data_IF_245368434950
#
_entry.id   IF_245368434950
#
_cell.length_a   1.000
_cell.length_b   1.000
_cell.length_c   1.000
_cell.angle_alpha   90.00
_cell.angle_beta   90.00
_cell.angle_gamma   90.00
#
_symmetry.space_group_name_H-M   'P 1'
#
loop_
_entity.id
_entity.type
_entity.pdbx_description
1 polymer ?
#
# COMPACT_ATOMS: atom_id res chain seq x y z
N UNK A 1 -6.84 42.03 -48.47
CA UNK A 1 -8.19 41.28 -47.49
C UNK A 1 -9.14 42.73 -47.45
N UNK A 2 -10.36 42.97 -47.68
CA UNK A 2 -10.77 44.08 -47.74
C UNK A 2 -11.74 43.81 -46.65
N UNK A 3 -12.27 45.62 -45.72
CA UNK A 3 -12.39 45.41 -44.74
C UNK A 3 -13.78 44.68 -44.14
N UNK A 4 -14.35 44.70 -45.28
CA UNK A 4 -15.62 43.54 -45.17
C UNK A 4 -15.35 42.01 -45.05
N UNK A 5 -14.49 41.78 -45.61
CA UNK A 5 -13.82 40.54 -45.34
C UNK A 5 -13.02 40.26 -44.07
N UNK A 6 -12.73 41.09 -43.09
CA UNK A 6 -12.22 41.20 -41.90
C UNK A 6 -13.41 40.85 -40.60
N UNK A 7 -14.52 41.94 -41.19
CA UNK A 7 -15.47 41.88 -40.18
C UNK A 7 -16.43 40.85 -40.10
N UNK A 8 -16.13 39.48 -41.25
CA UNK A 8 -17.20 38.35 -41.37
C UNK A 8 -16.53 37.68 -40.77
N UNK A 9 -14.74 37.60 -40.50
CA UNK A 9 -14.38 36.51 -40.19
C UNK A 9 -14.22 37.09 -38.51
N UNK A 10 -14.48 38.27 -37.95
CA UNK A 10 -14.68 38.53 -36.85
C UNK A 10 -15.83 37.97 -36.02
N UNK A 11 -16.71 38.49 -37.10
CA UNK A 11 -18.00 37.71 -36.45
C UNK A 11 -18.52 36.16 -36.19
N UNK A 12 -18.06 35.91 -36.94
CA UNK A 12 -17.81 34.38 -37.13
C UNK A 12 -16.69 33.56 -36.45
N UNK A 13 -15.33 34.01 -36.32
CA UNK A 13 -14.49 33.94 -35.15
C UNK A 13 -15.41 33.74 -33.78
N UNK A 14 -15.83 34.98 -33.20
CA UNK A 14 -17.31 35.20 -31.97
C UNK A 14 -17.75 34.83 -31.89
N UNK A 15 -18.64 34.08 -32.85
CA UNK A 15 -19.58 32.96 -32.50
C UNK A 15 -19.19 31.75 -32.78
N UNK A 16 -18.51 31.22 -33.13
CA UNK A 16 -17.13 29.60 -32.68
C UNK A 16 -17.04 29.85 -31.29
N UNK A 17 -16.46 30.91 -30.79
CA UNK A 17 -16.02 30.92 -29.30
C UNK A 17 -17.22 31.25 -28.22
N UNK A 18 -18.56 31.42 -28.66
CA UNK A 18 -19.69 31.39 -27.93
C UNK A 18 -20.06 29.72 -27.52
N UNK A 19 -20.18 29.19 -29.28
CA UNK A 19 -20.26 27.87 -28.93
C UNK A 19 -20.15 26.81 -28.18
N UNK A 20 -18.41 27.29 -27.61
CA UNK A 20 -17.85 26.28 -26.50
C UNK A 20 -17.94 26.34 -25.29
N UNK A 21 -19.04 27.62 -24.94
CA UNK A 21 -19.52 27.41 -23.57
C UNK A 21 -20.31 26.81 -23.11
N UNK A 22 -21.35 26.45 -24.13
CA UNK A 22 -22.64 25.77 -23.80
C UNK A 22 -21.97 23.92 -23.60
N UNK A 23 -22.18 23.83 -21.72
CA UNK A 23 -22.38 22.16 -21.81
C UNK A 23 -20.89 21.35 -21.86
N UNK A 24 -19.98 21.60 -20.90
CA UNK A 24 -20.28 20.41 -19.98
C UNK A 24 -21.01 19.98 -18.98
N UNK A 25 -21.51 19.39 -18.81
CA UNK A 25 -22.26 18.89 -17.18
C UNK A 25 -21.42 17.63 -16.70
N UNK A 26 -20.48 17.97 -16.39
CA UNK A 26 -19.43 16.93 -16.15
C UNK A 26 -20.10 15.88 -15.05
N UNK A 27 -20.35 14.74 -15.34
CA UNK A 27 -21.04 13.77 -14.69
C UNK A 27 -20.50 14.23 -13.02
N UNK A 28 -20.23 14.09 -12.05
CA UNK A 28 -19.92 14.03 -10.77
C UNK A 28 -19.73 12.65 -10.50
N UNK A 29 -18.87 11.82 -10.81
CA UNK A 29 -18.49 10.36 -10.96
C UNK A 29 -17.67 10.46 -9.69
N UNK A 30 -18.74 9.55 -8.70
CA UNK A 30 -18.14 10.12 -7.03
C UNK A 30 -16.37 9.53 -6.91
N UNK A 31 -15.78 10.72 -6.74
CA UNK A 31 -14.44 10.35 -6.61
C UNK A 31 -13.96 9.64 -5.33
N UNK A 32 -13.62 8.26 -4.98
CA UNK A 32 -13.74 8.05 -3.87
C UNK A 32 -12.61 8.70 -2.98
N UNK A 33 -12.67 8.33 -1.88
CA UNK A 33 -11.75 9.21 -0.87
C UNK A 33 -9.98 8.61 -1.34
N UNK A 34 -8.65 9.46 -0.86
CA UNK A 34 -7.71 8.75 -0.97
C UNK A 34 -7.27 7.76 -0.34
N UNK A 35 -7.68 7.66 0.87
CA UNK A 35 -7.42 6.45 1.88
C UNK A 35 -8.33 5.74 1.25
N UNK A 36 -9.73 5.85 0.61
CA UNK A 36 -10.19 4.22 -0.40
C UNK A 36 -9.20 3.94 -1.50
N UNK A 37 -8.87 4.46 -1.88
CA UNK A 37 -7.97 4.21 -2.91
C UNK A 37 -6.68 3.56 -2.50
N UNK A 38 -6.32 4.06 -1.39
CA UNK A 38 -4.84 2.99 -0.68
C UNK A 38 -5.60 2.02 -0.38
N UNK A 39 -6.24 1.65 0.67
CA UNK A 39 -7.28 0.78 0.85
C UNK A 39 -7.51 -0.40 -0.53
N UNK A 40 -8.16 -0.05 -1.51
CA UNK A 40 -8.67 -0.84 -2.50
C UNK A 40 -7.10 -1.28 -3.38
N UNK A 41 -6.52 -0.40 -3.23
CA UNK A 41 -4.73 -0.64 -3.89
C UNK A 41 -4.24 -1.66 -2.98
N UNK A 42 -3.93 -1.30 -1.88
CA UNK A 42 -3.26 -2.24 -1.03
C UNK A 42 -3.82 -4.21 -1.09
N UNK A 43 -4.99 -4.04 -1.20
CA UNK A 43 -6.42 -5.21 -1.42
C UNK A 43 -6.06 -5.84 -2.90
N UNK A 44 -5.54 -4.96 -3.86
CA UNK A 44 -4.88 -5.73 -5.03
C UNK A 44 -3.61 -5.90 -5.41
N UNK A 45 -2.65 -5.05 -4.30
CA UNK A 45 -0.99 -5.92 -4.13
C UNK A 45 -1.02 -7.28 -3.34
N UNK A 46 -1.78 -7.11 -2.09
CA UNK A 46 -1.79 -8.51 -1.24
C UNK A 46 -2.46 -9.73 -2.97
N UNK A 47 -3.87 -9.16 -3.54
CA UNK A 47 -3.79 -10.44 -4.32
C UNK A 47 -3.11 -10.87 -5.57
N UNK A 48 -2.34 -9.59 -5.48
CA UNK A 48 -1.12 -9.97 -7.07
C UNK A 48 -0.08 -10.93 -6.28
N UNK A 49 0.26 -10.56 -4.89
CA UNK A 49 1.44 -11.42 -4.07
C UNK A 49 1.03 -12.65 -4.07
N UNK A 50 0.04 -12.91 -3.81
CA UNK A 50 -0.90 -14.11 -3.47
C UNK A 50 -0.44 -15.09 -4.98
N UNK A 51 -0.90 -14.39 -6.13
CA UNK A 51 -0.19 -15.13 -7.36
C UNK A 51 1.10 -15.08 -7.91
N UNK A 52 1.97 -14.54 -7.52
CA UNK A 52 3.22 -14.12 -7.65
C UNK A 52 3.74 -14.71 -6.49
N UNK A 53 3.95 -14.98 -6.07
CA UNK A 53 4.42 -16.04 -5.14
C UNK A 53 4.79 -17.03 -5.06
N UNK A 54 6.62 -17.54 -5.13
CA UNK A 54 6.59 -19.05 -5.94
C UNK A 54 7.56 -19.60 -4.92
N UNK A 55 7.44 -20.49 -4.01
CA UNK A 55 6.16 -21.61 -4.03
C UNK A 55 4.99 -20.38 -3.15
N UNK A 56 4.02 -20.75 -2.38
CA UNK A 56 3.06 -19.64 -1.96
C UNK A 56 3.36 -19.43 -0.44
N UNK A 57 4.84 -19.19 -0.63
CA UNK A 57 5.44 -18.56 0.71
C UNK A 57 4.58 -17.21 1.03
N UNK A 58 3.84 -16.48 0.45
CA UNK A 58 3.14 -15.79 1.10
C UNK A 58 1.93 -15.81 1.61
N UNK A 59 1.42 -16.99 1.47
CA UNK A 59 0.09 -18.12 1.87
C UNK A 59 0.36 -18.10 3.22
N UNK A 60 1.80 -18.66 3.29
CA UNK A 60 2.18 -19.29 4.73
C UNK A 60 2.49 -18.17 5.87
N UNK A 61 3.42 -17.01 4.93
CA UNK A 61 3.27 -15.85 5.68
C UNK A 61 2.68 -15.38 6.43
N UNK A 62 1.38 -15.67 5.78
CA UNK A 62 -0.15 -14.57 6.15
C UNK A 62 -0.23 -15.72 7.47
N UNK A 63 -0.43 -17.26 7.21
CA UNK A 63 -0.58 -17.78 8.60
C UNK A 63 -0.12 -17.51 9.77
N UNK A 64 0.54 -16.90 9.77
CA UNK A 64 1.27 -16.60 11.10
C UNK A 64 1.40 -14.87 11.07
N UNK A 65 1.04 -14.82 10.50
CA UNK A 65 1.56 -12.97 10.38
C UNK A 65 0.71 -12.42 11.90
N UNK A 66 1.38 -11.49 12.72
CA UNK A 66 0.78 -10.30 13.75
C UNK A 66 0.20 -9.07 12.74
N UNK A 67 0.99 -8.80 11.88
CA UNK A 67 0.27 -7.32 11.02
C UNK A 67 1.41 -7.50 9.61
N UNK A 68 0.54 -7.02 8.81
CA UNK A 68 0.85 -6.58 7.17
C UNK A 68 0.63 -4.91 7.18
N UNK A 69 1.85 -4.52 6.52
CA UNK A 69 1.95 -3.79 6.04
C UNK A 69 2.54 -3.33 4.63
N UNK A 70 1.38 -2.99 4.15
CA UNK A 70 1.05 -2.61 2.74
C UNK A 70 1.73 -1.12 2.14
N UNK A 71 2.44 -1.29 1.09
CA UNK A 71 2.88 -0.13 -0.03
C UNK A 71 2.29 -0.35 -1.24
N UNK A 72 1.39 -0.03 -1.89
CA UNK A 72 1.03 -0.85 -2.93
C UNK A 72 1.53 -0.29 -4.25
N UNK A 73 2.05 1.12 -4.08
CA UNK A 73 3.17 1.89 -5.50
C UNK A 73 4.02 2.51 -4.76
N UNK A 74 4.76 2.06 -4.13
CA UNK A 74 6.57 2.54 -4.18
C UNK A 74 6.76 2.85 -5.04
N UNK A 75 7.19 4.23 -5.13
CA UNK A 75 7.80 5.14 -5.83
C UNK A 75 7.25 5.04 -7.62
N UNK A 76 6.06 4.33 -7.62
CA UNK A 76 4.84 4.52 -8.68
C UNK A 76 4.08 5.79 -8.69
N UNK A 77 4.91 6.63 -9.11
CA UNK A 77 3.92 7.86 -9.59
C UNK A 77 3.07 7.68 -10.85
N UNK A 78 1.38 7.24 -9.96
CA UNK A 78 0.46 6.95 -11.12
C UNK A 78 -0.15 8.42 -11.38
N UNK A 79 0.56 9.00 -12.49
CA UNK A 79 -0.29 10.11 -13.25
C UNK A 79 -1.80 10.20 -13.12
N UNK A 80 -2.16 9.22 -13.07
CA UNK A 80 -3.94 8.82 -13.15
C UNK A 80 -4.25 8.68 -11.57
N UNK A 81 -3.57 8.11 -10.31
CA UNK A 81 -4.07 8.08 -9.21
C UNK A 81 -3.33 8.72 -8.34
N UNK A 82 -4.11 9.95 -7.50
CA UNK A 82 -3.40 11.06 -6.52
C UNK A 82 -2.76 9.90 -5.28
N UNK A 83 -2.85 8.69 -5.11
CA UNK A 83 -1.69 8.31 -4.33
C UNK A 83 -0.38 8.41 -3.78
N UNK A 84 -0.20 9.18 -3.14
CA UNK A 84 1.43 9.46 -3.00
C UNK A 84 2.10 8.03 -3.06
N UNK A 85 3.22 7.71 -3.66
CA UNK A 85 3.80 6.05 -4.07
C UNK A 85 4.57 6.14 -2.88
N UNK A 86 4.55 6.47 -1.34
CA UNK A 86 5.35 6.00 -0.29
C UNK A 86 4.39 5.75 0.50
N UNK A 87 3.12 6.02 0.61
CA UNK A 87 1.79 5.91 1.57
C UNK A 87 1.21 3.98 1.39
N UNK A 88 1.07 3.61 2.46
CA UNK A 88 0.47 2.07 2.76
C UNK A 88 -0.38 2.11 3.88
N UNK A 89 -0.90 1.04 3.81
CA UNK A 89 -1.76 0.57 4.70
C UNK A 89 -1.37 -0.44 5.67
N UNK A 90 -1.21 -0.56 7.11
CA UNK A 90 -1.13 -1.41 8.03
C UNK A 90 -2.55 -2.39 8.33
N UNK A 91 -2.60 -3.69 8.85
CA UNK A 91 -3.63 -4.16 9.44
C UNK A 91 -2.77 -4.89 10.34
N UNK A 92 -3.63 -4.62 11.46
CA UNK A 92 -3.18 -6.07 12.90
C UNK A 92 -3.84 -7.14 12.95
N UNK A 93 -3.16 -8.34 13.18
CA UNK A 93 -4.16 -9.62 13.81
C UNK A 93 -4.44 -9.41 15.41
N UNK A 94 -5.38 -9.60 15.58
CA UNK A 94 -5.75 -9.94 17.00
C UNK A 94 -5.62 -11.38 17.51
N UNK A 95 -5.86 -11.36 18.95
CA UNK A 95 -5.38 -12.87 18.95
C UNK A 95 -6.53 -13.88 18.70
N UNK A 96 -8.20 -13.22 17.96
CA UNK A 96 -8.80 -14.05 17.64
C UNK A 96 -8.37 -14.64 16.71
N UNK A 97 -7.41 -14.27 15.67
CA UNK A 97 -7.26 -14.07 14.55
C UNK A 97 -7.84 -13.19 13.24
N UNK A 98 -8.97 -12.34 13.89
CA UNK A 98 -9.37 -10.97 12.98
C UNK A 98 -8.44 -10.26 12.44
N UNK A 99 -8.45 -9.13 11.34
CA UNK A 99 -7.64 -8.16 11.09
C UNK A 99 -8.33 -6.96 11.46
N UNK A 100 -7.64 -6.14 12.17
CA UNK A 100 -7.90 -4.20 12.55
C UNK A 100 -8.27 -3.47 11.59
N UNK A 101 -8.98 -2.91 11.61
CA UNK A 101 -9.45 -1.53 10.59
C UNK A 101 -8.00 -1.19 10.06
N UNK A 102 -8.14 -0.58 8.82
CA UNK A 102 -6.51 -0.13 8.59
C UNK A 102 -6.15 0.93 9.11
N UNK A 103 -4.64 1.08 9.34
CA UNK A 103 -3.91 2.44 9.52
C UNK A 103 -3.18 2.59 8.38
N UNK A 104 -3.31 4.15 8.77
CA UNK A 104 -2.31 4.88 7.70
C UNK A 104 -0.84 5.30 7.32
N UNK A 105 0.08 4.73 7.24
CA UNK A 105 1.39 4.31 7.56
C UNK A 105 1.83 5.46 5.83
N UNK A 106 3.42 5.98 6.26
CA UNK A 106 3.98 6.32 5.23
C UNK A 106 5.67 5.91 5.71
N UNK A 107 6.40 5.55 4.22
CA UNK A 107 7.93 5.06 4.37
C UNK A 107 8.93 6.12 3.96
N UNK A 108 9.66 6.79 5.10
CA UNK A 108 10.58 7.63 4.29
C UNK A 108 12.07 7.18 4.67
N UNK A 109 12.57 6.95 3.58
CA UNK A 109 14.02 6.10 3.01
C UNK A 109 14.87 7.87 3.24
N UNK A 110 15.12 8.26 4.48
CA UNK A 110 16.03 9.18 4.31
C UNK A 110 17.79 8.79 3.82
N UNK A 111 17.95 7.66 2.86
CA UNK A 111 19.37 7.38 2.16
C UNK A 111 19.94 8.95 1.80
N UNK A 112 21.72 9.45 2.57
CA UNK A 112 21.84 10.63 2.08
C UNK A 112 23.00 9.83 0.36
N UNK A 113 21.77 9.67 -0.41
CA UNK A 113 22.49 8.68 -1.34
C UNK A 113 22.21 8.99 -2.57
N UNK A 114 22.20 9.81 -4.00
CA UNK A 114 22.01 10.16 -5.48
C UNK A 114 21.66 8.70 -6.02
N UNK A 115 21.92 7.97 -5.45
CA UNK A 115 22.15 6.31 -6.34
C UNK A 115 20.68 5.40 -5.77
N UNK A 116 20.03 5.25 -4.70
CA UNK A 116 19.36 4.19 -4.59
C UNK A 116 18.43 4.47 -5.32
N UNK A 117 18.09 3.39 -6.74
CA UNK A 117 16.75 3.77 -7.77
C UNK A 117 16.41 2.13 -7.29
N UNK A 118 15.82 1.68 -6.35
CA UNK A 118 14.83 0.81 -6.39
C UNK A 118 13.49 1.42 -7.26
N UNK A 119 13.23 0.06 -8.56
CA UNK A 119 12.21 0.32 -9.41
C UNK A 119 10.77 0.31 -8.33
N UNK A 120 10.43 0.87 -9.27
CA UNK A 120 8.92 1.87 -8.74
C UNK A 120 8.02 0.13 -8.61
N UNK A 121 7.81 -0.31 -7.34
CA UNK A 121 6.89 -1.39 -7.43
C UNK A 121 5.99 -1.61 -5.84
N UNK A 122 5.15 -3.03 -5.61
CA UNK A 122 4.52 -2.58 -4.22
C UNK A 122 5.58 -3.74 -2.98
N UNK A 123 5.55 -2.89 -1.85
CA UNK A 123 6.28 -3.56 -1.02
C UNK A 123 5.56 -3.99 0.21
N UNK A 124 5.17 -5.14 0.83
CA UNK A 124 4.60 -5.92 1.69
C UNK A 124 5.47 -6.79 3.05
N UNK A 125 5.38 -5.71 3.89
CA UNK A 125 5.84 -6.10 5.15
C UNK A 125 4.98 -7.15 5.65
N UNK A 126 5.73 -8.28 6.08
CA UNK A 126 4.47 -9.03 6.97
C UNK A 126 5.86 -9.32 8.44
N UNK A 127 4.82 -9.33 9.15
CA UNK A 127 5.27 -9.16 11.08
C UNK A 127 4.92 -10.53 11.48
N UNK A 128 5.94 -11.44 11.81
CA UNK A 128 5.83 -12.13 12.54
C UNK A 128 5.69 -12.04 14.25
N UNK A 129 6.75 -10.92 14.79
CA UNK A 129 7.15 -10.05 15.51
C UNK A 129 6.21 -9.45 16.45
N UNK A 130 4.97 -9.51 17.46
CA UNK A 130 4.31 -9.01 17.73
C UNK A 130 4.91 -7.48 18.70
N UNK A 131 6.00 -7.51 19.44
CA UNK A 131 6.62 -6.39 20.33
C UNK A 131 7.23 -5.43 19.26
N UNK A 132 7.53 -6.10 18.42
CA UNK A 132 8.76 -5.53 17.25
C UNK A 132 7.58 -4.83 16.67
N UNK A 133 6.79 -5.35 16.06
CA UNK A 133 5.31 -4.68 15.10
C UNK A 133 5.02 -3.28 16.08
N UNK A 134 4.22 -3.89 17.48
CA UNK A 134 3.81 -2.86 18.35
C UNK A 134 4.84 -1.15 18.89
N UNK A 135 5.84 -1.60 19.30
CA UNK A 135 6.72 -0.76 19.55
C UNK A 135 7.05 0.15 18.57
N UNK A 136 7.72 0.40 17.92
CA UNK A 136 7.66 0.61 16.15
C UNK A 136 6.22 1.76 15.80
N UNK A 137 5.38 1.40 16.10
CA UNK A 137 4.17 1.93 15.38
C UNK A 137 3.77 3.32 16.89
N UNK A 138 4.40 3.24 17.75
CA UNK A 138 3.68 4.46 18.41
C UNK A 138 4.33 5.72 18.22
N UNK A 139 5.93 5.84 17.57
CA UNK A 139 6.65 6.96 17.43
C UNK A 139 6.39 7.62 16.26
N UNK A 140 6.37 6.52 15.43
CA UNK A 140 7.08 6.53 14.00
C UNK A 140 8.25 5.87 14.18
N UNK A 141 8.99 4.99 13.46
CA UNK A 141 10.28 4.41 13.81
C UNK A 141 11.44 3.49 12.63
N UNK A 142 12.21 3.24 13.07
CA UNK A 142 13.62 2.56 11.68
C UNK A 142 12.86 1.05 12.38
N UNK A 143 13.08 0.14 11.12
CA UNK A 143 13.10 -0.91 11.66
C UNK A 143 14.60 -1.18 12.09
N UNK A 144 15.13 -2.05 13.18
CA UNK A 144 16.45 -2.07 13.49
C UNK A 144 17.48 -2.86 12.51
N UNK A 145 18.33 -2.27 12.73
CA UNK A 145 19.38 -2.77 11.52
C UNK A 145 19.89 -4.28 11.80
N UNK A 146 19.45 -4.79 12.82
CA UNK A 146 19.96 -5.94 13.37
C UNK A 146 18.80 -7.08 13.32
N UNK A 147 17.40 -6.91 12.86
CA UNK A 147 16.23 -7.48 12.99
C UNK A 147 16.92 -9.00 11.73
N UNK A 148 16.20 -10.01 11.74
CA UNK A 148 15.91 -11.15 11.61
C UNK A 148 15.29 -10.72 10.37
N UNK A 149 14.95 -10.93 8.61
CA UNK A 149 14.29 -10.33 7.78
C UNK A 149 15.03 -11.33 6.59
N UNK A 150 13.37 -11.73 6.25
CA UNK A 150 13.93 -12.23 4.57
C UNK A 150 13.22 -11.12 3.48
N UNK A 151 13.83 -10.80 2.70
CA UNK A 151 13.58 -9.93 1.19
C UNK A 151 12.90 -11.00 0.21
N UNK A 152 11.39 -11.41 0.47
CA UNK A 152 11.26 -12.78 -1.08
C UNK A 152 10.79 -11.76 -2.09
N UNK A 153 11.47 -12.21 -2.96
CA UNK A 153 11.00 -11.40 -4.87
C UNK A 153 9.56 -12.53 -5.06
N UNK A 154 8.83 -11.97 -5.69
CA UNK A 154 7.61 -12.63 -6.44
C UNK A 154 8.10 -13.71 -7.66
N UNK A 155 9.47 -13.57 -7.74
CA UNK A 155 9.81 -14.67 -8.69
C UNK A 155 10.29 -15.87 -8.14
N UNK A 156 10.37 -16.23 -6.87
CA UNK A 156 10.98 -17.18 -6.08
C UNK A 156 12.45 -17.05 -5.49
N UNK A 157 12.94 -16.14 -5.95
CA UNK A 157 14.09 -15.93 -5.08
C UNK A 157 14.11 -15.06 -3.96
N UNK A 158 15.06 -15.23 -2.81
CA UNK A 158 14.85 -14.37 -1.25
C UNK A 158 16.41 -14.26 -0.68
N UNK A 159 16.35 -13.36 -0.25
CA UNK A 159 17.56 -12.57 0.69
C UNK A 159 17.40 -12.81 1.66
N UNK A 160 18.40 -12.94 2.20
CA UNK A 160 18.21 -12.96 4.25
C UNK A 160 19.19 -11.98 4.76
N UNK A 161 18.81 -11.15 5.74
CA UNK A 161 19.87 -9.89 6.61
C UNK A 161 19.19 -10.50 7.48
N UNK A 162 20.38 -10.11 8.54
CA UNK A 162 20.22 -11.23 10.06
C UNK A 162 20.04 -12.35 10.37
N UNK A 163 19.59 -12.91 10.00
CA UNK A 163 18.63 -14.45 10.35
C UNK A 163 19.89 -15.17 10.60
N UNK A 164 19.89 -15.02 12.23
CA UNK A 164 20.42 -16.08 13.27
C UNK A 164 19.99 -17.23 13.28
N UNK A 165 18.48 -16.66 14.12
CA UNK A 165 17.67 -17.60 14.98
C UNK A 165 16.25 -17.56 14.32
N UNK A 166 16.00 -16.28 14.79
CA UNK A 166 14.47 -16.06 14.70
C UNK A 166 14.70 -14.97 13.56
N UNK A 167 12.47 -15.28 12.41
CA UNK A 167 12.56 -14.77 11.49
C UNK A 167 11.73 -13.49 12.14
N UNK A 168 11.72 -12.21 12.01
CA UNK A 168 11.00 -11.27 12.87
C UNK A 168 10.03 -10.07 11.48
N UNK A 169 10.43 -10.14 10.58
CA UNK A 169 9.71 -9.77 9.32
C UNK A 169 10.19 -10.00 7.90
N UNK A 170 9.44 -10.71 6.95
CA UNK A 170 9.45 -11.22 5.51
C UNK A 170 8.67 -9.83 5.03
N UNK A 171 9.73 -9.49 3.99
CA UNK A 171 9.35 -8.33 3.05
C UNK A 171 9.07 -9.21 1.38
N UNK A 172 7.93 -8.48 1.15
CA UNK A 172 7.86 -9.39 -0.25
C UNK A 172 7.97 -7.87 -0.93
N UNK A 173 8.67 -8.02 -2.43
CA UNK A 173 8.50 -7.22 -3.72
C UNK A 173 8.35 -7.58 -4.63
N UNK A 174 7.77 -6.71 -5.63
CA UNK A 174 7.21 -7.10 -6.68
C UNK A 174 8.85 -6.88 -7.63
N UNK A 175 9.52 -6.33 -7.45
CA UNK A 175 10.71 -6.03 -8.17
C UNK A 175 11.46 -7.02 -8.92
N UNK A 176 11.89 -8.05 -10.05
CA UNK A 176 12.79 -8.96 -9.96
C UNK A 176 14.46 -8.53 -9.51
N UNK A 177 15.04 -9.21 -9.33
CA UNK A 177 16.14 -9.57 -8.77
C UNK A 177 17.55 -8.70 -8.60
N UNK A 178 16.90 -7.17 -8.44
CA UNK A 178 17.78 -6.85 -8.09
C UNK A 178 18.48 -6.94 -6.51
N UNK A 179 19.59 -6.91 -5.97
CA UNK A 179 19.89 -7.38 -4.69
C UNK A 179 19.71 -5.76 -4.11
N UNK A 180 18.61 -5.72 -2.92
CA UNK A 180 18.82 -4.65 -1.91
C UNK A 180 19.72 -4.70 -0.85
N UNK A 181 20.18 -3.06 -0.85
CA UNK A 181 21.12 -2.88 0.29
C UNK A 181 20.15 -2.94 1.64
N UNK A 182 21.04 -3.28 2.51
CA UNK A 182 20.05 -3.57 3.84
C UNK A 182 18.83 -2.47 4.39
N UNK A 183 19.86 -0.96 4.47
CA UNK A 183 19.94 0.10 5.18
C UNK A 183 18.31 0.82 4.27
N UNK A 184 18.10 0.62 2.91
CA UNK A 184 16.95 0.75 2.07
C UNK A 184 16.06 0.02 2.79
N UNK A 185 16.06 -0.89 2.95
CA UNK A 185 14.59 -1.90 3.58
C UNK A 185 13.39 -1.41 4.72
N UNK A 186 14.79 -0.66 5.72
CA UNK A 186 14.33 -0.67 7.01
C UNK A 186 13.74 0.98 7.32
N UNK A 187 13.10 1.80 6.04
CA UNK A 187 13.51 3.14 5.81
C UNK A 187 12.40 4.19 7.21
N UNK A 188 12.39 5.14 7.43
CA UNK A 188 11.37 5.89 8.42
C UNK A 188 9.73 5.64 8.25
N UNK A 189 9.23 4.72 8.94
CA UNK A 189 7.73 4.47 9.16
C UNK A 189 7.09 5.27 10.08
N UNK A 190 6.41 6.15 9.53
CA UNK A 190 5.28 6.80 10.42
C UNK A 190 3.77 6.75 10.34
N UNK A 191 3.37 6.85 11.20
CA UNK A 191 1.24 7.04 10.82
C UNK A 191 1.34 8.24 10.39
N UNK A 192 0.41 8.64 9.68
CA UNK A 192 -0.13 9.78 8.86
C UNK A 192 -1.62 10.10 8.95
N UNK A 193 -1.55 11.11 10.04
CA UNK A 193 -2.37 11.65 11.20
C UNK A 193 -3.27 11.99 9.79
N UNK A 194 -3.72 13.36 9.14
CA UNK A 194 -4.55 13.51 8.04
C UNK A 194 -5.45 12.09 7.58
N UNK A 195 -4.69 11.59 6.89
CA UNK A 195 -5.26 10.26 6.09
C UNK A 195 -5.53 9.55 7.35
N UNK A 196 -5.51 9.23 8.49
CA UNK A 196 -6.37 8.60 9.41
C UNK A 196 -7.66 9.13 9.91
N UNK A 197 -7.77 10.89 10.12
CA UNK A 197 -8.94 11.55 10.22
C UNK A 197 -9.92 11.56 8.91
N UNK A 198 -9.09 11.79 8.05
CA UNK A 198 -10.24 12.09 6.69
C UNK A 198 -10.85 10.52 6.67
N UNK A 199 -10.50 9.03 7.00
CA UNK A 199 -10.57 8.29 6.97
C UNK A 199 -11.77 7.40 7.98
N UNK A 200 -11.76 8.22 9.12
CA UNK A 200 -12.54 7.71 10.53
C UNK A 200 -13.80 9.12 10.14
N UNK A 201 -13.81 10.11 9.51
CA UNK A 201 -14.54 10.84 9.54
C UNK A 201 -14.59 12.05 11.09
N UNK A 202 -13.56 11.51 12.23
CA UNK A 202 -13.21 11.99 13.45
C UNK A 202 -11.97 12.29 13.58
N UNK A 203 -11.94 13.26 14.46
CA UNK A 203 -10.35 13.58 14.31
C UNK A 203 -10.11 12.43 15.38
N UNK A 204 -9.07 11.32 14.62
CA UNK A 204 -8.49 10.14 15.92
C UNK A 204 -7.58 10.81 16.82
N UNK A 205 -7.85 11.66 17.41
CA UNK A 205 -7.33 12.02 18.46
C UNK A 205 -8.24 13.22 19.48
N UNK A 206 -9.13 12.84 20.02
CA UNK A 206 -9.57 13.56 21.61
C UNK A 206 -10.70 12.39 22.40
N UNK A 207 -10.66 12.55 23.25
CA UNK A 207 -9.54 12.24 24.36
C UNK A 207 -9.69 11.52 25.58
N UNK A 208 -8.65 10.44 26.05
CA UNK A 208 -7.93 10.68 27.04
C UNK A 208 -6.77 10.08 26.78
N UNK A 209 -5.94 11.11 26.16
CA UNK A 209 -4.89 12.72 26.26
C UNK A 209 -4.72 13.06 25.26
N UNK A 210 -4.59 14.24 24.72
CA UNK A 210 -4.33 15.61 23.72
C UNK A 210 -2.94 15.37 23.53
N UNK A 211 -2.30 14.64 23.15
CA UNK A 211 -0.66 14.44 22.68
C UNK A 211 -0.06 13.20 22.22
N UNK A 212 -1.15 12.43 21.57
CA UNK A 212 -0.76 11.02 20.94
C UNK A 212 -1.56 10.92 19.89
N UNK A 213 -1.15 10.91 18.35
CA UNK A 213 -1.47 11.03 17.23
C UNK A 213 -2.33 9.27 16.78
N UNK A 214 -2.99 9.54 15.82
CA UNK A 214 -3.10 7.54 15.87
C UNK A 214 -1.83 6.59 15.90
N UNK A 215 -1.90 6.38 16.79
CA UNK A 215 -0.94 5.37 17.56
C UNK A 215 -1.69 3.68 17.04
N UNK A 216 -0.92 2.43 16.20
CA UNK A 216 -1.54 1.81 16.71
C UNK A 216 -2.09 0.81 17.61
N UNK A 217 -1.71 1.04 18.88
CA UNK A 217 -2.25 0.66 20.33
C UNK A 217 -4.02 1.03 19.73
N UNK A 218 -4.28 2.50 19.69
CA UNK A 218 -5.56 2.32 19.69
C UNK A 218 -6.25 2.14 18.07
N UNK A 219 -6.07 1.71 17.01
CA UNK A 219 -6.13 1.12 16.10
C UNK A 219 -6.47 -0.41 16.63
N UNK A 220 -5.69 -0.85 17.54
CA UNK A 220 -5.79 -2.22 18.31
C UNK A 220 -6.87 -2.19 19.60
N UNK A 221 -7.32 -1.33 19.88
CA UNK A 221 -8.20 -1.17 21.24
C UNK A 221 -9.71 -0.94 20.08
N UNK A 222 -10.80 -2.08 20.43
CA UNK A 222 -11.82 -2.10 20.04
C UNK A 222 -12.74 -1.44 19.83
N UNK A 223 -13.07 -0.76 18.39
CA UNK A 223 -14.81 -0.54 18.89
C UNK A 223 -15.03 1.08 18.27
N UNK A 224 -13.87 1.59 17.73
CA UNK A 224 -14.49 3.06 17.70
C UNK A 224 -14.66 3.61 16.20
N UNK A 225 -14.40 2.85 15.16
CA UNK A 225 -14.66 3.30 13.99
C UNK A 225 -15.43 2.67 12.76
N UNK A 226 -16.52 4.02 12.20
CA UNK A 226 -17.63 3.75 11.47
C UNK A 226 -17.12 2.95 10.26
N UNK A 227 -17.78 1.79 9.68
CA UNK A 227 -17.99 0.74 8.68
C UNK A 227 -17.49 1.80 7.26
N UNK A 228 -16.15 2.42 7.11
CA UNK A 228 -15.98 2.18 5.58
C UNK A 228 -15.76 1.08 5.17
N UNK A 229 -16.38 0.45 3.89
CA UNK A 229 -15.64 -0.60 3.06
C UNK A 229 -14.15 -1.00 3.09
N UNK A 230 -13.83 -1.56 3.99
CA UNK A 230 -12.72 -2.58 4.15
C UNK A 230 -12.53 -4.35 3.97
N UNK A 231 -13.64 -4.86 3.16
CA UNK A 231 -14.44 -6.11 2.90
C UNK A 231 -13.19 -6.73 2.45
N UNK A 232 -12.79 -5.79 0.95
CA UNK A 232 -11.94 -6.12 -0.26
C UNK A 232 -10.29 -6.53 0.62
N UNK A 233 -9.62 -5.62 1.72
CA UNK A 233 -8.68 -6.41 1.86
C UNK A 233 -8.67 -7.20 3.06
N UNK A 234 -9.77 -6.88 3.96
CA UNK A 234 -9.76 -8.38 4.61
C UNK A 234 -10.12 -9.66 3.88
N UNK A 235 -10.79 -9.85 2.87
CA UNK A 235 -11.20 -10.63 1.64
C UNK A 235 -9.66 -11.10 1.69
N UNK A 236 -8.40 -10.04 0.72
CA UNK A 236 -7.73 -10.48 -0.06
C UNK A 236 -6.41 -11.00 1.47
N UNK A 237 -6.48 -10.92 2.28
CA UNK A 237 -5.77 -11.36 3.15
C UNK A 237 -6.33 -12.61 4.22
N UNK A 238 -7.57 -13.24 3.81
CA UNK A 238 -8.28 -14.37 4.46
C UNK A 238 -8.02 -15.68 3.03
N UNK A 239 -8.60 -14.95 2.02
CA UNK A 239 -9.03 -15.83 0.67
C UNK A 239 -8.58 -15.04 -0.49
N UNK A 240 -7.91 -16.33 -1.37
CA UNK A 240 -8.22 -15.99 -2.67
C UNK A 240 -7.85 -17.30 -3.64
N UNK A 241 -8.98 -17.43 -4.50
CA UNK A 241 -9.10 -18.78 -5.43
C UNK A 241 -7.74 -19.29 -5.66
N UNK A 242 -7.02 -20.06 -5.19
CA UNK A 242 -6.13 -20.94 -5.78
C UNK A 242 -6.05 -21.33 -7.33
N UNK A 243 -5.45 -20.54 -7.82
CA UNK A 243 -5.57 -21.17 -9.41
C UNK A 243 -5.10 -22.55 -9.29
N UNK A 244 -5.52 -23.59 -9.74
CA UNK A 244 -5.23 -24.94 -9.67
C UNK A 244 -3.92 -25.22 -10.09
N UNK A 245 -3.10 -24.95 -8.99
CA UNK A 245 -1.11 -25.27 -9.38
C UNK A 245 -0.80 -26.74 -9.37
N UNK A 246 -1.87 -27.70 -8.76
CA UNK A 246 -1.26 -28.85 -9.22
C UNK A 246 -1.66 -29.59 -10.91
N UNK A 247 -2.37 -28.72 -11.65
CA UNK A 247 -2.81 -29.20 -12.84
C UNK A 247 -1.41 -28.28 -13.71
N UNK A 248 -0.95 -27.18 -13.47
CA UNK A 248 -0.05 -26.63 -13.92
C UNK A 248 1.53 -26.99 -13.57
N UNK A 249 1.83 -27.78 -12.86
CA UNK A 249 2.99 -28.63 -12.35
C UNK A 249 2.79 -30.22 -12.36
N UNK A 250 1.22 -30.39 -13.03
CA UNK A 250 1.16 -31.71 -13.41
C UNK A 250 1.56 -31.76 -15.31
N UNK A 251 0.86 -30.77 -15.57
CA UNK A 251 1.20 -30.17 -17.17
C UNK A 251 2.62 -30.08 -17.39
N UNK A 252 3.32 -29.40 -16.79
CA UNK A 252 4.74 -29.26 -16.61
C UNK A 252 5.62 -30.16 -16.46
N UNK A 253 5.37 -31.91 -15.79
CA UNK A 253 5.65 -32.55 -15.28
C UNK A 253 5.32 -33.52 -16.71
N UNK A 254 4.20 -33.88 -17.28
CA UNK A 254 4.28 -34.43 -18.21
C UNK A 254 4.41 -34.06 -20.01
N UNK A 255 5.07 -32.95 -20.33
CA UNK A 255 5.54 -32.32 -20.93
C UNK A 255 7.18 -32.17 -21.15
N UNK A 256 7.81 -33.40 -20.40
CA UNK A 256 9.41 -33.72 -20.50
C UNK A 256 9.38 -35.29 -20.71
#
# INVERSE_FOLDING_TARGET
MNSKQIRIFIAALCLLLLGACAMHKGEVIPQLSYEQQLVDGSAKAVREMRVASRPRTFDYALDWAQGVLIFPSYKKQHWLSRVEGRDGVLVVRDEQGKWSQPAFYNINNDGDGPQHVMQAGMLIYVFFDRELLLDGLSSGYRLPEDIGMVVSHGNGTAEDFNLAEDLSVLLFVDSPGEPLEGSFLTGWISARATPNEAYYGTDPVAPATLDTPASPENILLKGWFAPRPVTHLHEALNNVPLPDQDADLAMAASGM
#
